data_IF_474492967284
#
_entry.id   IF_474492967284
#
_cell.length_a   1.000
_cell.length_b   1.000
_cell.length_c   1.000
_cell.angle_alpha   90.00
_cell.angle_beta   90.00
_cell.angle_gamma   90.00
#
_symmetry.space_group_name_H-M   'P 1'
#
loop_
_entity.id
_entity.type
_entity.pdbx_description
1 polymer ?
#
# COMPACT_ATOMS: atom_id res chain seq x y z
N UNK A 1 22.84 4.19 -22.60
CA UNK A 1 21.00 3.86 -22.51
C UNK A 1 20.38 3.33 -21.55
N UNK A 2 21.45 2.72 -20.57
CA UNK A 2 21.07 1.81 -19.44
C UNK A 2 19.83 2.99 -18.36
N UNK A 3 20.73 4.41 -18.38
CA UNK A 3 20.11 4.69 -17.36
C UNK A 3 18.27 5.55 -17.93
N UNK A 4 18.00 5.25 -18.43
CA UNK A 4 16.35 6.10 -18.71
C UNK A 4 15.45 5.02 -18.46
N UNK A 5 15.77 3.70 -18.47
CA UNK A 5 15.12 2.48 -18.31
C UNK A 5 15.29 2.57 -16.61
N UNK A 6 16.43 2.65 -16.02
CA UNK A 6 15.91 2.01 -14.38
C UNK A 6 15.28 3.01 -13.87
N UNK A 7 14.91 4.15 -13.90
CA UNK A 7 14.22 5.28 -13.90
C UNK A 7 12.93 4.81 -13.64
N UNK A 8 12.65 4.56 -14.62
CA UNK A 8 11.19 4.20 -14.70
C UNK A 8 10.85 2.72 -13.52
N UNK A 9 11.39 2.08 -13.51
CA UNK A 9 11.39 0.68 -12.76
C UNK A 9 11.19 1.02 -12.06
N UNK A 10 12.17 2.08 -11.04
CA UNK A 10 12.61 2.64 -9.87
C UNK A 10 11.25 3.68 -9.49
N UNK A 11 11.10 4.13 -10.04
CA UNK A 11 9.38 4.85 -9.67
C UNK A 11 8.31 3.96 -9.23
N UNK A 12 8.10 2.92 -10.18
CA UNK A 12 7.22 1.77 -10.33
C UNK A 12 7.35 1.16 -9.15
N UNK A 13 8.62 0.78 -8.46
CA UNK A 13 8.77 0.07 -7.13
C UNK A 13 8.46 0.82 -6.16
N UNK A 14 8.72 1.95 -6.52
CA UNK A 14 8.30 3.08 -5.01
C UNK A 14 6.96 3.00 -4.85
N UNK A 15 5.95 3.57 -6.02
CA UNK A 15 4.89 3.73 -6.28
C UNK A 15 3.84 2.12 -5.35
N UNK A 16 4.49 1.18 -5.99
CA UNK A 16 4.19 -0.33 -5.25
C UNK A 16 4.44 -0.39 -3.62
N UNK A 17 5.12 -0.04 -3.33
CA UNK A 17 6.21 -0.21 -1.92
C UNK A 17 4.67 1.19 -1.00
N UNK A 18 4.44 2.01 -2.04
CA UNK A 18 3.49 2.94 -0.83
C UNK A 18 2.09 2.60 -1.40
N UNK A 19 1.85 1.74 -1.88
CA UNK A 19 0.07 1.47 -2.50
C UNK A 19 0.33 0.10 -1.15
N UNK A 20 1.48 -0.96 -1.24
CA UNK A 20 1.15 -1.80 0.28
C UNK A 20 1.41 -0.92 1.38
N UNK A 21 1.82 -0.01 1.77
CA UNK A 21 1.96 0.71 2.88
C UNK A 21 1.26 1.25 3.50
N UNK A 22 0.32 1.59 2.43
CA UNK A 22 -1.27 2.48 2.71
C UNK A 22 -2.35 1.56 2.98
N UNK A 23 -2.13 0.25 2.49
CA UNK A 23 -2.96 -0.39 2.62
C UNK A 23 -2.77 -1.92 3.91
N UNK A 24 -1.27 -1.57 4.17
CA UNK A 24 -0.99 -2.64 5.83
C UNK A 24 -0.83 -1.61 6.70
N UNK A 25 -1.11 0.22 6.58
CA UNK A 25 -1.78 0.80 7.74
C UNK A 25 -3.60 1.07 8.08
N UNK A 26 -4.01 0.86 6.91
CA UNK A 26 -5.18 0.33 7.08
C UNK A 26 -5.99 -1.05 7.47
N UNK A 27 -4.91 -1.89 7.29
CA UNK A 27 -5.64 -3.54 7.87
C UNK A 27 -4.78 -3.40 9.09
N UNK A 28 -3.58 -2.78 10.07
CA UNK A 28 -3.30 -2.61 11.28
C UNK A 28 -4.30 -1.69 11.98
N UNK A 29 -4.86 -0.50 11.49
CA UNK A 29 -5.59 0.01 11.85
C UNK A 29 -7.02 -0.48 12.17
N UNK A 30 -8.03 -1.61 11.37
CA UNK A 30 -8.85 -2.26 11.25
C UNK A 30 -8.82 -3.06 12.13
N UNK A 31 -7.82 -3.75 11.53
CA UNK A 31 -7.68 -5.11 12.35
C UNK A 31 -7.03 -5.12 13.69
N UNK A 32 -6.72 -3.75 14.40
CA UNK A 32 -6.70 -3.81 15.99
C UNK A 32 -7.85 -3.01 16.46
N UNK A 33 -8.97 -2.88 15.86
CA UNK A 33 -10.53 -2.82 16.50
C UNK A 33 -10.89 -3.72 17.83
N UNK A 34 -10.60 -4.98 17.83
CA UNK A 34 -10.57 -5.87 18.80
C UNK A 34 -10.02 -5.53 19.93
N UNK A 35 -8.68 -5.20 19.81
CA UNK A 35 -7.86 -4.88 20.95
C UNK A 35 -8.41 -3.22 21.73
N UNK A 36 -9.13 -2.85 20.46
CA UNK A 36 -8.87 -1.32 21.00
C UNK A 36 -10.55 -0.48 21.52
N UNK A 37 -11.52 -1.38 20.76
CA UNK A 37 -13.46 -1.27 21.07
C UNK A 37 -13.66 -2.43 21.51
N UNK A 38 -13.25 -4.43 21.71
CA UNK A 38 -13.94 -4.71 21.79
C UNK A 38 -12.87 -5.50 22.67
N UNK A 39 -12.53 -4.99 23.45
CA UNK A 39 -11.33 -5.70 24.35
C UNK A 39 -11.94 -6.99 25.62
N UNK A 40 -13.41 -6.25 25.97
CA UNK A 40 -13.94 -7.31 26.76
C UNK A 40 -14.91 -8.38 25.95
N UNK A 41 -14.35 -8.62 24.69
CA UNK A 41 -15.44 -9.80 23.64
C UNK A 41 -13.97 -10.65 23.46
N UNK A 42 -12.79 -10.56 24.08
CA UNK A 42 -11.61 -11.07 23.40
C UNK A 42 -10.37 -11.61 24.61
N UNK A 43 -10.74 -12.38 25.35
CA UNK A 43 -9.89 -12.57 26.54
C UNK A 43 -8.35 -12.62 26.83
N UNK A 44 -7.65 -12.61 25.61
CA UNK A 44 -6.34 -12.21 25.58
C UNK A 44 -6.25 -10.91 25.59
N UNK A 45 -6.68 -10.15 25.38
CA UNK A 45 -6.69 -8.69 25.36
C UNK A 45 -6.92 -7.87 26.39
N UNK A 46 -7.46 -8.90 27.62
CA UNK A 46 -8.08 -8.33 29.02
C UNK A 46 -6.66 -7.73 29.91
N UNK A 47 -5.85 -7.61 29.50
CA UNK A 47 -4.58 -7.16 29.72
C UNK A 47 -4.54 -6.05 29.50
N UNK A 48 -5.21 -5.07 28.15
CA UNK A 48 -5.08 -3.79 27.53
C UNK A 48 -6.15 -2.94 28.11
N UNK A 49 -7.33 -3.35 29.05
CA UNK A 49 -8.29 -2.68 29.77
C UNK A 49 -8.19 -1.50 30.07
N UNK A 50 -7.05 -1.12 30.91
CA UNK A 50 -6.54 -0.07 31.26
C UNK A 50 -5.84 0.89 30.42
N UNK A 51 -5.49 0.03 29.16
CA UNK A 51 -4.95 1.32 28.13
C UNK A 51 -5.64 0.98 27.22
N UNK A 52 -6.91 0.69 26.89
CA UNK A 52 -7.66 1.05 25.65
C UNK A 52 -7.62 2.15 25.10
N UNK A 53 -7.62 2.84 25.49
CA UNK A 53 -7.67 4.44 24.78
C UNK A 53 -6.77 4.85 24.06
N UNK A 54 -5.69 4.22 24.44
CA UNK A 54 -4.10 4.01 23.96
C UNK A 54 -4.50 3.62 22.22
N UNK A 55 -5.16 2.14 22.66
CA UNK A 55 -5.67 1.30 21.25
C UNK A 55 -6.58 1.76 20.38
N UNK A 56 -7.06 2.69 21.12
CA UNK A 56 -8.57 3.70 20.35
C UNK A 56 -7.25 4.31 19.19
N UNK A 57 -6.11 5.23 20.00
CA UNK A 57 -5.65 6.26 19.48
C UNK A 57 -5.11 5.19 18.22
N UNK A 58 -4.40 4.56 18.33
CA UNK A 58 -4.07 3.54 17.36
C UNK A 58 -4.58 3.34 16.18
N UNK A 59 -5.97 2.76 16.27
CA UNK A 59 -6.52 2.60 15.53
C UNK A 59 -7.04 3.82 14.70
N UNK A 60 -7.27 4.70 14.70
CA UNK A 60 -7.54 5.72 14.36
C UNK A 60 -6.44 6.78 13.62
N UNK A 61 -5.35 6.72 14.56
CA UNK A 61 -4.36 7.62 13.64
C UNK A 61 -3.98 6.63 12.64
N UNK A 62 -3.58 5.29 12.61
CA UNK A 62 -2.98 4.37 11.59
C UNK A 62 -4.01 4.26 10.62
N UNK A 63 -5.15 4.37 10.75
CA UNK A 63 -6.48 4.23 9.49
C UNK A 63 -6.09 5.74 8.71
N UNK A 64 -6.02 7.10 9.62
CA UNK A 64 -5.74 8.53 9.02
C UNK A 64 -4.46 8.13 8.02
N UNK A 65 -3.62 7.66 8.42
CA UNK A 65 -2.73 7.48 7.84
C UNK A 65 -2.14 6.95 6.28
N UNK A 66 -3.41 5.69 6.74
CA UNK A 66 -3.84 4.86 5.23
C UNK A 66 -4.42 5.60 4.32
N UNK A 67 -5.41 6.03 4.77
CA UNK A 67 -6.41 7.02 4.04
C UNK A 67 -4.80 8.64 3.83
N UNK A 68 -4.46 9.05 4.50
CA UNK A 68 -3.58 9.82 3.78
C UNK A 68 -2.49 8.92 2.70
N UNK A 69 -2.26 8.37 3.09
CA UNK A 69 -1.03 6.96 2.09
C UNK A 69 -1.81 6.49 0.96
N UNK A 70 -2.97 6.46 0.82
CA UNK A 70 -3.41 6.62 -0.44
C UNK A 70 -3.55 7.89 -1.24
N UNK A 71 -3.92 8.68 -0.53
CA UNK A 71 -4.01 9.93 -1.26
C UNK A 71 -2.68 10.41 -1.47
N UNK A 72 -1.66 10.11 -1.10
CA UNK A 72 -0.54 10.76 -1.55
C UNK A 72 0.28 9.43 -2.52
N UNK A 73 0.07 8.70 -2.92
CA UNK A 73 0.23 7.59 -3.80
C UNK A 73 -0.55 8.05 -5.14
N UNK A 74 -2.01 8.53 -4.95
CA UNK A 74 -2.76 8.79 -5.97
C UNK A 74 -2.04 10.17 -6.80
N UNK A 75 -1.25 11.01 -6.00
CA UNK A 75 -0.81 12.19 -6.08
C UNK A 75 0.74 11.95 -6.69
N UNK A 76 1.47 10.61 -6.31
CA UNK A 76 2.97 10.16 -6.76
C UNK A 76 2.91 9.47 -8.07
N UNK A 77 1.73 8.75 -8.25
CA UNK A 77 1.23 8.02 -9.51
C UNK A 77 0.93 9.42 -10.70
N UNK A 78 0.28 9.98 -10.19
CA UNK A 78 -0.18 11.44 -11.45
C UNK A 78 1.37 12.40 -11.54
N UNK A 79 2.35 12.59 -10.50
CA UNK A 79 3.67 12.91 -10.81
C UNK A 79 3.33 14.87 -10.01
N UNK A 80 2.82 14.92 -9.32
CA UNK A 80 2.64 16.25 -8.66
C UNK A 80 3.53 17.06 -7.84
N UNK A 81 3.61 17.99 -8.36
CA UNK A 81 5.22 19.11 -7.64
C UNK A 81 5.11 18.90 -6.18
N UNK A 82 4.40 18.11 -5.50
CA UNK A 82 4.97 17.88 -3.94
C UNK A 82 4.61 16.58 -3.43
N UNK A 83 4.11 15.25 -4.56
CA UNK A 83 3.47 14.47 -4.30
C UNK A 83 5.11 13.49 -3.43
N UNK A 84 6.22 13.29 -3.73
CA UNK A 84 7.22 12.46 -3.18
C UNK A 84 7.64 13.58 -1.73
N UNK A 85 7.12 14.74 -1.33
CA UNK A 85 7.31 15.35 -0.23
C UNK A 85 6.18 14.75 0.69
N UNK A 86 4.70 14.69 0.31
CA UNK A 86 3.82 14.60 1.02
C UNK A 86 3.85 12.83 1.17
N UNK A 87 3.95 12.23 0.12
CA UNK A 87 4.36 10.34 0.99
C UNK A 87 5.64 10.70 1.38
N UNK A 88 6.78 11.11 1.92
CA UNK A 88 7.47 11.04 2.84
C UNK A 88 7.23 11.60 3.99
N UNK A 89 6.56 12.29 4.53
CA UNK A 89 6.05 12.90 5.72
C UNK A 89 4.81 11.76 6.23
N UNK A 90 4.12 11.55 5.34
CA UNK A 90 2.83 10.22 5.50
C UNK A 90 3.97 8.96 6.17
N UNK A 91 4.94 8.52 5.31
CA UNK A 91 5.63 7.48 5.89
C UNK A 91 6.34 7.79 7.21
N UNK A 92 6.54 8.95 7.12
CA UNK A 92 7.97 9.00 8.63
C UNK A 92 6.39 9.11 9.76
N UNK A 93 5.49 9.46 9.65
CA UNK A 93 4.23 9.78 10.72
C UNK A 93 3.83 8.22 10.93
N UNK A 94 3.52 7.61 9.65
CA UNK A 94 3.17 6.53 10.08
C UNK A 94 4.16 5.43 10.42
N UNK A 95 5.37 5.46 10.40
CA UNK A 95 6.72 4.67 10.66
C UNK A 95 6.77 4.85 12.21
N UNK A 96 6.72 6.06 12.76
CA UNK A 96 6.62 6.85 14.35
C UNK A 96 5.46 6.06 15.12
N UNK A 97 4.37 6.10 14.39
CA UNK A 97 3.24 5.81 14.69
C UNK A 97 3.34 3.90 15.18
N UNK A 98 3.41 3.21 14.55
CA UNK A 98 3.64 1.28 14.16
C UNK A 98 4.53 1.33 15.38
N UNK A 99 6.34 2.15 15.40
CA UNK A 99 7.21 1.53 16.41
C UNK A 99 6.14 2.20 17.83
N UNK A 100 5.84 2.94 18.02
CA UNK A 100 5.14 3.41 18.85
C UNK A 100 4.22 2.18 19.75
N UNK A 101 3.62 1.83 18.63
CA UNK A 101 2.15 0.98 18.90
C UNK A 101 3.46 -0.50 19.18
N UNK A 102 4.08 -1.12 18.29
CA UNK A 102 4.64 -2.27 18.61
C UNK A 102 5.34 -2.37 20.17
N UNK A 103 6.41 -1.18 20.08
CA UNK A 103 6.44 -0.86 21.58
C UNK A 103 5.73 -1.26 22.77
N UNK A 104 5.13 0.02 23.14
CA UNK A 104 3.31 -0.65 23.41
C UNK A 104 3.33 -1.70 23.99
N UNK A 105 3.53 -2.42 22.43
CA UNK A 105 2.29 -3.94 22.46
C UNK A 105 3.54 -4.80 23.18
N UNK A 106 4.54 -5.06 22.96
CA UNK A 106 5.48 -6.00 23.28
C UNK A 106 5.95 -5.53 25.00
N UNK A 107 5.70 -3.94 25.33
CA UNK A 107 5.59 -3.82 26.78
C UNK A 107 4.76 -4.50 27.65
N UNK A 108 3.31 -4.12 27.16
CA UNK A 108 2.07 -3.96 27.91
C UNK A 108 1.87 -5.72 27.96
N UNK A 109 1.85 -6.67 26.42
CA UNK A 109 1.24 -7.94 25.81
C UNK A 109 2.65 -9.20 25.93
N UNK A 110 3.86 -8.58 25.67
CA UNK A 110 4.85 -9.15 25.46
C UNK A 110 4.97 -9.83 24.44
N UNK A 111 3.88 -9.18 23.31
CA UNK A 111 4.23 -9.78 21.77
C UNK A 111 3.15 -8.37 20.70
N UNK A 112 3.78 -8.05 19.83
CA UNK A 112 3.17 -7.08 18.84
C UNK A 112 2.71 -7.96 17.77
N UNK A 113 2.63 -9.19 17.13
CA UNK A 113 1.98 -9.54 15.93
C UNK A 113 0.48 -9.61 15.56
N UNK A 114 0.08 -8.88 14.92
CA UNK A 114 0.83 -8.56 13.24
C UNK A 114 1.36 -7.54 13.59
N UNK A 115 1.15 -6.15 14.22
CA UNK A 115 1.56 -5.00 14.06
C UNK A 115 3.26 -4.94 14.01
N UNK A 116 4.11 -5.67 14.37
CA UNK A 116 5.34 -5.92 13.92
C UNK A 116 5.29 -5.80 12.39
N UNK A 117 4.78 -7.27 11.66
CA UNK A 117 4.76 -6.88 9.84
C UNK A 117 4.08 -5.73 9.70
N UNK A 118 3.77 -4.99 9.91
CA UNK A 118 2.78 -3.75 9.58
C UNK A 118 3.88 -2.49 9.84
N UNK A 119 5.01 -2.40 11.16
CA UNK A 119 6.35 -1.37 11.11
C UNK A 119 7.09 -2.01 10.12
N UNK A 120 7.55 -3.05 9.94
CA UNK A 120 8.00 -3.48 8.85
C UNK A 120 8.05 -3.01 7.23
N UNK A 121 6.65 -3.34 7.69
CA UNK A 121 6.62 -2.57 5.46
C UNK A 121 6.54 -1.16 5.79
N UNK A 122 6.47 -0.35 6.40
CA UNK A 122 6.30 0.93 7.19
C UNK A 122 7.84 1.22 6.85
N UNK A 123 8.94 0.87 7.47
CA UNK A 123 10.90 0.88 7.79
C UNK A 123 11.28 0.75 6.42
N UNK A 124 10.88 -0.22 6.01
CA UNK A 124 11.47 -0.98 4.75
C UNK A 124 11.02 0.10 3.44
N UNK A 125 9.47 0.58 3.21
CA UNK A 125 9.39 1.58 1.91
C UNK A 125 9.91 3.47 2.63
N UNK A 126 10.07 3.21 3.97
CA UNK A 126 10.57 4.56 4.53
C UNK A 126 11.59 4.51 3.92
N UNK A 127 12.62 3.89 4.31
CA UNK A 127 14.22 3.58 3.78
C UNK A 127 14.44 3.17 2.64
N UNK A 128 13.61 2.67 1.86
CA UNK A 128 13.57 2.53 -0.01
C UNK A 128 13.10 4.66 -0.07
N UNK A 129 12.82 5.43 -0.03
CA UNK A 129 12.01 6.71 0.28
C UNK A 129 13.42 7.67 0.72
N UNK A 130 13.97 7.17 1.77
CA UNK A 130 15.13 8.24 2.11
C UNK A 130 16.67 7.59 0.74
N UNK A 131 16.77 6.47 0.94
CA UNK A 131 17.54 5.94 -0.40
C UNK A 131 17.74 6.78 -1.38
N UNK A 132 16.57 7.15 -2.26
CA UNK A 132 16.15 7.71 -2.88
C UNK A 132 16.38 9.58 -2.99
N UNK A 133 16.10 9.70 -1.79
CA UNK A 133 15.98 11.32 -1.50
C UNK A 133 17.46 11.68 -1.35
N UNK A 134 18.41 10.74 -1.36
CA UNK A 134 19.90 11.08 -1.71
C UNK A 134 19.98 11.80 -3.05
N UNK A 135 20.88 12.87 -2.42
CA UNK A 135 21.23 13.78 -3.99
C UNK A 135 21.56 13.17 -5.72
N UNK A 136 22.07 11.99 -5.43
CA UNK A 136 23.13 11.38 -6.38
C UNK A 136 21.31 10.17 -7.03
N UNK A 137 20.69 9.85 -5.81
CA UNK A 137 19.41 8.94 -6.85
C UNK A 137 18.08 9.63 -6.82
N UNK A 138 17.96 11.48 -6.31
CA UNK A 138 17.08 11.93 -6.36
C UNK A 138 16.89 12.92 -8.26
N UNK A 139 18.24 13.02 -8.25
CA UNK A 139 18.70 13.35 -10.06
C UNK A 139 18.17 12.14 -11.16
N UNK A 140 18.53 10.98 -10.42
CA UNK A 140 17.61 9.75 -11.17
C UNK A 140 16.46 9.77 -11.48
N UNK A 141 15.92 9.78 -10.53
CA UNK A 141 14.14 9.26 -10.33
C UNK A 141 12.98 10.88 -10.69
N UNK A 142 12.56 10.83 -11.66
CA UNK A 142 11.70 11.89 -12.10
C UNK A 142 10.22 11.41 -11.00
N UNK A 143 10.07 12.23 -10.05
CA UNK A 143 8.44 12.16 -9.52
C UNK A 143 7.67 13.17 -10.06
N UNK A 144 8.46 14.36 -10.42
CA UNK A 144 7.88 15.85 -10.60
C UNK A 144 7.78 15.97 -12.15
N UNK A 145 6.44 15.77 -12.52
CA UNK A 145 5.95 15.70 -13.88
C UNK A 145 4.88 14.91 -14.26
N UNK A 146 4.06 15.66 -15.33
CA UNK A 146 2.78 14.96 -15.45
C UNK A 146 3.27 13.61 -16.18
N UNK A 147 2.67 12.66 -15.36
CA UNK A 147 3.14 10.93 -16.54
C UNK A 147 1.73 10.98 -17.66
N UNK A 148 2.36 10.52 -18.86
CA UNK A 148 1.05 10.46 -19.91
C UNK A 148 0.34 9.51 -19.23
N UNK A 149 -0.92 9.34 -19.66
CA UNK A 149 -1.95 8.97 -18.99
C UNK A 149 -2.09 7.90 -18.70
N UNK A 150 -1.40 7.13 -20.41
CA UNK A 150 -1.51 5.59 -20.21
C UNK A 150 -0.33 5.12 -19.13
N UNK A 151 0.65 5.50 -18.71
CA UNK A 151 1.62 5.27 -18.07
C UNK A 151 1.09 5.38 -16.76
N UNK A 152 0.31 6.22 -16.43
CA UNK A 152 -0.32 6.98 -15.30
C UNK A 152 -1.23 5.55 -14.80
N UNK A 153 -2.36 4.66 -15.54
CA UNK A 153 -3.29 3.42 -15.60
C UNK A 153 -2.14 2.86 -15.99
N UNK A 154 -1.10 2.30 -16.63
CA UNK A 154 -0.30 1.07 -16.00
C UNK A 154 0.32 1.15 -14.42
N UNK A 155 0.75 2.14 -14.15
CA UNK A 155 1.50 2.19 -12.99
C UNK A 155 0.55 1.93 -11.64
N UNK A 156 -0.51 2.49 -11.93
CA UNK A 156 -1.97 2.28 -11.09
C UNK A 156 -2.11 1.01 -10.86
N UNK A 157 -2.44 -0.17 -12.04
CA UNK A 157 -3.18 -1.07 -12.31
C UNK A 157 -2.31 -1.78 -11.79
N UNK A 158 -0.72 -2.20 -11.99
CA UNK A 158 0.44 -3.50 -11.20
C UNK A 158 0.15 -2.39 -9.83
N UNK A 159 -0.19 -1.76 -9.39
CA UNK A 159 0.18 -1.47 -7.76
C UNK A 159 -1.04 -1.76 -7.36
N UNK A 160 -2.50 -1.30 -8.18
CA UNK A 160 -3.29 -2.23 -7.27
C UNK A 160 -4.20 -3.68 -7.22
N UNK A 161 -3.18 -4.54 -8.52
CA UNK A 161 -2.92 -6.19 -8.22
C UNK A 161 -2.26 -6.47 -7.19
N UNK A 162 -0.72 -5.50 -6.89
CA UNK A 162 0.02 -6.22 -5.91
C UNK A 162 -0.60 -6.18 -4.73
N UNK A 163 -1.04 -4.51 -4.30
CA UNK A 163 -2.06 -4.00 -3.11
C UNK A 163 -3.23 -5.00 -2.78
N UNK A 164 -3.83 -6.15 -3.60
CA UNK A 164 -4.98 -6.74 -3.93
C UNK A 164 -4.51 -7.91 -3.56
N UNK A 165 -3.53 -8.34 -3.73
CA UNK A 165 -2.76 -9.23 -3.61
C UNK A 165 -2.13 -9.57 -2.54
N UNK A 166 -1.54 -8.62 -1.94
CA UNK A 166 -1.01 -8.61 -0.04
C UNK A 166 -2.48 -8.77 0.55
N UNK A 167 -3.50 -7.77 0.42
CA UNK A 167 -4.54 -7.81 1.11
C UNK A 167 -5.72 -9.04 1.05
N UNK A 168 -5.67 -9.98 0.19
CA UNK A 168 -5.57 -11.41 0.08
C UNK A 168 -5.29 -12.25 0.85
N UNK A 169 -3.97 -11.90 0.88
CA UNK A 169 -2.64 -13.23 1.67
C UNK A 169 -3.00 -12.85 3.16
N UNK A 170 -3.89 -11.86 3.50
CA UNK A 170 -3.53 -11.13 5.16
C UNK A 170 -4.00 -12.84 5.67
N UNK A 171 -5.02 -13.48 5.29
CA UNK A 171 -5.19 -14.82 6.04
C UNK A 171 -3.77 -15.97 6.53
N UNK A 172 -3.21 -16.16 5.99
CA UNK A 172 -2.20 -16.87 5.39
C UNK A 172 -1.22 -16.50 6.64
N UNK A 173 -0.73 -15.00 6.77
CA UNK A 173 0.44 -14.74 7.49
C UNK A 173 -0.40 -14.30 8.98
N UNK A 174 -1.49 -13.60 9.47
CA UNK A 174 -1.96 -12.97 10.12
C UNK A 174 -2.96 -14.18 11.14
N UNK A 175 -3.40 -15.10 10.18
CA UNK A 175 -4.23 -16.28 10.61
C UNK A 175 -3.28 -17.13 12.03
N UNK A 176 -2.40 -17.77 12.07
CA UNK A 176 -1.50 -18.20 12.65
C UNK A 176 -1.09 -17.61 14.40
N UNK A 177 -1.84 -16.18 14.12
CA UNK A 177 -1.48 -15.48 15.34
C UNK A 177 -2.60 -14.65 15.88
N UNK A 178 -3.62 -15.18 15.51
CA UNK A 178 -5.04 -14.26 15.88
C UNK A 178 -6.17 -15.30 16.24
N UNK A 179 -5.64 -17.33 16.85
CA UNK A 179 -5.85 -18.28 17.20
C UNK A 179 -6.37 -18.23 18.49
N UNK A 180 -7.42 -18.47 19.36
CA UNK A 180 -7.94 -18.55 20.73
C UNK A 180 -9.13 -19.51 20.52
N UNK A 181 -8.79 -20.76 21.56
CA UNK A 181 -9.56 -21.77 21.90
C UNK A 181 -10.03 -22.31 20.03
N UNK A 182 -9.17 -22.54 19.34
CA UNK A 182 -9.24 -23.41 18.17
C UNK A 182 -10.02 -22.53 16.99
N UNK A 183 -10.84 -21.27 17.52
CA UNK A 183 -11.46 -20.04 16.74
C UNK A 183 -10.11 -19.37 15.85
N UNK A 184 -10.69 -18.63 14.71
CA UNK A 184 -9.75 -17.63 13.98
C UNK A 184 -10.13 -16.45 13.83
N UNK A 185 -9.51 -15.93 14.46
CA UNK A 185 -10.18 -14.17 14.66
C UNK A 185 -9.73 -13.54 13.34
N UNK A 186 -9.02 -13.72 12.60
CA UNK A 186 -9.03 -13.27 10.87
C UNK A 186 -10.48 -13.72 10.44
N UNK A 187 -11.34 -14.51 10.76
CA UNK A 187 -12.24 -14.81 10.04
C UNK A 187 -13.82 -14.06 10.25
N UNK A 188 -13.37 -13.04 11.24
CA UNK A 188 -14.28 -11.93 11.20
C UNK A 188 -14.16 -10.47 10.31
N UNK A 189 -12.49 -10.74 9.41
CA UNK A 189 -11.72 -9.78 8.79
C UNK A 189 -12.35 -10.24 7.15
N UNK A 190 -12.62 -11.57 7.00
CA UNK A 190 -12.38 -12.72 5.85
C UNK A 190 -13.32 -11.94 4.97
N UNK A 191 -14.59 -11.30 4.85
CA UNK A 191 -15.33 -10.52 3.86
C UNK A 191 -14.63 -9.32 3.43
N UNK A 192 -14.53 -8.08 4.25
CA UNK A 192 -13.75 -6.72 4.21
C UNK A 192 -12.73 -7.23 3.31
N UNK A 193 -11.79 -8.28 4.03
CA UNK A 193 -10.22 -8.66 2.84
C UNK A 193 -10.81 -9.09 1.62
N UNK A 194 -11.66 -10.24 1.31
CA UNK A 194 -11.99 -10.68 0.04
C UNK A 194 -12.70 -9.70 -1.03
N UNK A 195 -13.74 -8.60 -0.06
CA UNK A 195 -14.47 -7.51 -0.43
C UNK A 195 -13.05 -6.79 -1.48
N UNK A 196 -12.25 -6.12 -0.95
CA UNK A 196 -11.60 -5.10 -1.11
C UNK A 196 -10.36 -5.66 -1.87
N UNK A 197 -10.08 -6.77 -1.29
CA UNK A 197 -8.42 -7.66 -1.96
C UNK A 197 -9.22 -7.43 -3.35
N UNK A 198 -10.00 -8.39 -3.70
CA UNK A 198 -10.58 -8.76 -5.01
C UNK A 198 -11.17 -7.77 -6.08
N UNK A 199 -11.79 -6.69 -5.20
CA UNK A 199 -11.89 -5.21 -5.90
C UNK A 199 -10.60 -4.90 -6.53
N UNK A 200 -9.57 -4.60 -5.47
CA UNK A 200 -8.01 -4.31 -6.28
C UNK A 200 -7.75 -4.67 -6.92
N UNK A 201 -7.92 -6.23 -7.12
CA UNK A 201 -7.23 -7.46 -8.04
C UNK A 201 -7.96 -7.19 -9.73
N UNK A 202 -9.06 -7.80 -9.19
CA UNK A 202 -10.22 -7.05 -10.76
C UNK A 202 -10.05 -6.10 -11.11
N UNK A 203 -10.15 -4.74 -10.67
CA UNK A 203 -10.47 -3.86 -11.18
C UNK A 203 -9.16 -3.22 -11.95
N UNK A 204 -7.77 -3.47 -11.04
CA UNK A 204 -6.47 -3.33 -11.38
C UNK A 204 -6.13 -4.41 -12.93
N UNK A 205 -6.62 -5.72 -13.03
CA UNK A 205 -6.59 -6.59 -13.91
C UNK A 205 -7.53 -6.20 -15.13
N UNK A 206 -8.60 -5.86 -14.83
CA UNK A 206 -9.66 -4.44 -16.10
C UNK A 206 -8.99 -3.73 -16.39
N UNK A 207 -8.06 -2.76 -15.71
CA UNK A 207 -7.28 -1.84 -16.56
C UNK A 207 -5.96 -1.97 -16.92
N UNK A 208 -5.09 -3.28 -16.83
CA UNK A 208 -4.36 -3.60 -17.34
C UNK A 208 -4.57 -4.08 -19.00
N UNK A 209 -5.91 -4.93 -18.83
CA UNK A 209 -6.37 -5.56 -20.04
C UNK A 209 -7.07 -4.05 -21.03
N UNK A 210 -7.43 -3.39 -20.13
CA UNK A 210 -7.82 -1.95 -21.48
C UNK A 210 -7.12 -0.95 -21.91
N UNK A 211 -5.36 -0.83 -21.32
CA UNK A 211 -4.47 -0.38 -21.78
C UNK A 211 -4.01 -1.08 -22.96
N UNK A 212 -3.57 -2.38 -22.54
CA UNK A 212 -3.11 -3.26 -23.85
C UNK A 212 -4.29 -3.46 -25.08
N UNK A 213 -5.64 -3.54 -25.23
CA UNK A 213 -6.40 -3.30 -25.90
C UNK A 213 -6.47 -2.08 -26.94
N UNK A 214 -6.33 -1.03 -26.33
CA UNK A 214 -6.04 0.40 -26.22
C UNK A 214 -4.35 0.52 -27.41
N UNK A 215 -3.53 -0.08 -27.01
CA UNK A 215 -2.33 0.05 -26.85
C UNK A 215 -2.14 -0.85 -28.73
N UNK A 216 -2.90 -2.20 -28.78
CA UNK A 216 -2.63 -2.94 -29.60
C UNK A 216 -3.58 -1.95 -30.84
N UNK A 217 -5.20 -1.64 -30.37
CA UNK A 217 -6.09 -0.51 -31.63
C UNK A 217 -5.03 0.11 -32.44
N UNK A 218 -4.42 1.09 -31.50
CA UNK A 218 -3.65 2.39 -31.82
C UNK A 218 -2.51 1.89 -33.27
N UNK A 219 -1.13 0.38 -33.06
CA UNK A 219 -0.98 0.32 -33.79
C UNK A 219 -1.50 -0.10 -34.96
N UNK A 220 -2.23 -1.14 -35.11
CA UNK A 220 -3.54 -1.40 -36.06
C UNK A 220 -4.15 -0.29 -36.89
N UNK A 221 -4.21 0.83 -36.68
CA UNK A 221 -4.20 1.89 -36.88
C UNK A 221 -3.65 2.51 -37.74
N UNK A 222 -2.26 3.09 -36.76
CA UNK A 222 -0.96 3.42 -37.60
C UNK A 222 -0.72 2.57 -38.71
N UNK A 223 -0.36 1.11 -38.69
CA UNK A 223 -0.31 0.44 -40.25
C UNK A 223 -0.86 0.60 -40.98
N UNK A 224 -2.37 0.50 -40.93
CA UNK A 224 -2.85 1.09 -41.79
C UNK A 224 -3.16 2.99 -42.87
N UNK A 225 -2.54 3.14 -41.89
CA UNK A 225 -2.23 4.47 -42.66
C UNK A 225 -1.10 5.07 -43.19
N UNK A 226 0.11 3.93 -42.41
CA UNK A 226 1.06 3.87 -43.39
C UNK A 226 1.23 3.44 -44.64
N UNK A 227 0.40 2.33 -44.70
CA UNK A 227 0.34 1.31 -45.96
C UNK A 227 -0.56 2.06 -46.99
N UNK A 228 -1.58 3.53 -46.84
CA UNK A 228 -2.09 3.96 -48.01
C UNK A 228 -1.57 5.05 -48.35
N UNK A 229 -0.73 5.46 -47.36
CA UNK A 229 0.18 6.86 -47.55
C UNK A 229 1.42 6.20 -48.60
N UNK A 230 1.80 5.36 -49.07
CA UNK A 230 3.24 4.53 -49.92
C UNK A 230 2.44 4.09 -51.05
N UNK A 231 1.20 4.23 -51.68
CA UNK A 231 0.66 3.78 -52.68
C UNK A 231 0.31 5.12 -53.83
N UNK A 232 0.70 6.28 -53.06
CA UNK A 232 0.21 7.57 -54.17
C UNK A 232 1.95 8.34 -53.83
#
# INVERSE_FOLDING_TARGET
METKKNNKVLRLIVIILVGMTAAMNLLGGIGTTCAAFLTKQFPPMWKLMDFQWLYQFFVVATTLVGIAGIWSLIKLIRGGKQAYKNALIVLVVGAVINIIHVVTSILLRGKATPADVVMVINLVTLAFFLFINTPGMRSKVNFDGKSNDSKTNLTGSVTAIVTGLLVLSTPLWAGPTHQFMGSNWVDLLITPLVVSGGSLLIGGSVSLIRIKLNERKQLANQTRQSGTSSAT
#
